data_IF_427020263305
#
_entry.id   IF_427020263305
#
_cell.length_a   1.000
_cell.length_b   1.000
_cell.length_c   1.000
_cell.angle_alpha   90.00
_cell.angle_beta   90.00
_cell.angle_gamma   90.00
#
_symmetry.space_group_name_H-M   'P 1'
#
loop_
_entity.id
_entity.type
_entity.pdbx_description
1 polymer ?
#
# COMPACT_ATOMS: atom_id res chain seq x y z
N UNK A 1 -19.16 18.98 -41.02
CA UNK A 1 -18.22 17.49 -40.75
C UNK A 1 -17.74 17.58 -39.27
N UNK A 2 -18.15 16.99 -39.33
CA UNK A 2 -18.42 16.52 -37.57
C UNK A 2 -17.05 16.09 -36.78
N UNK A 3 -16.62 17.12 -36.04
CA UNK A 3 -15.12 16.62 -35.13
C UNK A 3 -15.41 15.94 -34.40
N UNK A 4 -14.45 14.79 -34.45
CA UNK A 4 -14.54 13.50 -33.15
C UNK A 4 -13.37 13.66 -32.77
N UNK A 5 -13.43 13.96 -31.20
CA UNK A 5 -12.46 14.16 -30.12
C UNK A 5 -12.03 13.01 -29.40
N UNK A 6 -11.27 12.51 -29.54
CA UNK A 6 -10.63 11.31 -28.76
C UNK A 6 -10.17 11.62 -27.55
N UNK A 7 -10.91 11.42 -26.32
CA UNK A 7 -10.22 11.57 -24.92
C UNK A 7 -9.41 10.52 -25.00
N UNK A 8 -7.99 10.83 -24.51
CA UNK A 8 -7.16 9.98 -23.71
C UNK A 8 -7.22 9.93 -22.57
N UNK A 9 -7.41 8.69 -22.06
CA UNK A 9 -7.62 8.35 -20.49
C UNK A 9 -6.31 8.27 -20.47
N UNK A 10 -5.51 9.05 -19.13
CA UNK A 10 -4.41 9.24 -18.31
C UNK A 10 -4.38 7.68 -17.40
N UNK A 11 -4.22 6.40 -17.52
CA UNK A 11 -4.11 5.43 -16.51
C UNK A 11 -2.81 6.15 -16.01
N UNK A 12 -3.15 6.48 -14.69
CA UNK A 12 -2.37 6.73 -13.50
C UNK A 12 -2.02 5.58 -12.56
N UNK A 13 -0.63 5.04 -12.95
CA UNK A 13 -0.35 3.93 -11.92
C UNK A 13 -0.10 4.26 -10.60
N UNK A 14 -1.44 3.36 -9.93
CA UNK A 14 -2.20 3.66 -8.57
C UNK A 14 -0.87 2.87 -8.24
N UNK A 15 0.62 3.51 -7.21
CA UNK A 15 1.52 3.41 -6.60
C UNK A 15 0.70 3.20 -4.94
N UNK A 16 0.66 1.60 -4.57
CA UNK A 16 -0.26 1.39 -3.17
C UNK A 16 1.27 1.35 -2.32
N UNK A 17 1.24 2.16 -1.33
CA UNK A 17 2.28 1.74 -0.31
C UNK A 17 1.73 0.94 0.64
N UNK A 18 2.19 -0.21 1.27
CA UNK A 18 2.23 -1.20 2.05
C UNK A 18 2.92 -1.35 3.15
N UNK A 19 2.62 -1.45 4.66
CA UNK A 19 3.75 -1.42 5.71
C UNK A 19 3.45 -2.78 6.06
N UNK A 20 4.59 -3.12 6.43
CA UNK A 20 5.13 -4.80 6.91
C UNK A 20 5.62 -4.62 8.25
N UNK A 21 5.20 -6.03 9.00
CA UNK A 21 5.69 -6.34 9.90
C UNK A 21 7.11 -7.01 10.20
N UNK A 22 8.26 -6.24 10.99
CA UNK A 22 9.57 -6.61 10.80
C UNK A 22 10.31 -7.30 11.28
N UNK A 23 9.00 -8.23 11.84
CA UNK A 23 9.43 -9.64 12.77
C UNK A 23 8.80 -10.76 11.73
N UNK A 24 7.56 -10.75 11.17
CA UNK A 24 6.92 -11.44 10.33
C UNK A 24 6.77 -11.27 8.96
N UNK A 25 6.97 -10.19 8.30
CA UNK A 25 7.10 -9.79 6.92
C UNK A 25 6.03 -9.66 6.84
N UNK A 26 4.72 -9.77 7.51
CA UNK A 26 3.49 -9.70 6.96
C UNK A 26 2.75 -8.27 6.73
N UNK A 27 2.07 -8.22 5.89
CA UNK A 27 1.39 -7.01 5.23
C UNK A 27 -0.17 -6.89 6.76
N UNK A 28 0.50 -5.55 7.44
CA UNK A 28 -0.37 -4.74 8.84
C UNK A 28 -1.46 -4.12 8.27
N UNK A 29 -2.36 -4.38 8.62
CA UNK A 29 -4.10 -3.41 8.91
C UNK A 29 -3.30 -2.28 9.00
N UNK A 30 -4.55 -1.23 8.71
CA UNK A 30 -4.17 0.23 9.96
C UNK A 30 -4.48 -0.34 11.27
N UNK A 31 -4.89 -0.94 11.42
CA UNK A 31 -4.93 -1.46 12.96
C UNK A 31 -3.97 -1.42 13.43
N UNK A 32 -3.28 -2.63 13.07
CA UNK A 32 -2.20 -3.03 13.51
C UNK A 32 -1.22 -2.09 12.86
N UNK A 33 -0.56 -0.75 12.67
CA UNK A 33 0.11 0.45 12.21
C UNK A 33 -0.01 1.64 13.26
N UNK A 34 -1.58 1.82 13.76
CA UNK A 34 -1.57 2.13 14.48
C UNK A 34 -1.29 1.88 16.15
N UNK A 35 -1.65 0.98 16.31
CA UNK A 35 -1.47 0.38 17.60
C UNK A 35 0.09 -0.62 17.39
N UNK A 36 0.64 -0.24 16.45
CA UNK A 36 2.23 -0.40 16.50
C UNK A 36 2.32 -2.41 17.00
N UNK A 37 1.56 -2.91 16.66
CA UNK A 37 1.33 -4.23 16.69
C UNK A 37 1.19 -5.02 15.67
N UNK A 38 1.42 -6.23 15.97
CA UNK A 38 1.06 -7.47 14.58
C UNK A 38 0.46 -8.26 15.63
N UNK A 39 -0.85 -8.57 15.03
CA UNK A 39 -1.73 -9.67 15.61
C UNK A 39 -1.22 -10.90 15.30
N UNK A 40 -0.26 -11.32 14.56
CA UNK A 40 0.10 -12.94 14.30
C UNK A 40 1.11 -13.18 15.33
N UNK A 41 2.43 -12.33 15.33
CA UNK A 41 3.53 -12.75 15.98
C UNK A 41 3.60 -12.49 17.51
N UNK A 42 2.53 -11.20 17.63
CA UNK A 42 1.99 -10.35 18.97
C UNK A 42 3.43 -9.56 18.85
N UNK A 43 4.02 -9.34 18.15
CA UNK A 43 5.68 -8.41 18.65
C UNK A 43 5.13 -6.53 18.28
N UNK A 44 5.65 -6.24 18.93
CA UNK A 44 5.84 -5.16 18.94
C UNK A 44 6.47 -4.61 17.41
N UNK A 45 5.39 -3.45 16.51
CA UNK A 45 6.24 -3.49 14.50
C UNK A 45 6.62 -1.89 14.76
N UNK A 46 7.73 -2.14 14.20
CA UNK A 46 8.14 -0.55 13.53
C UNK A 46 7.29 -0.67 11.75
N UNK A 47 6.21 0.02 12.14
CA UNK A 47 5.49 0.30 10.56
C UNK A 47 6.64 0.61 9.49
N UNK A 48 7.13 0.10 8.53
CA UNK A 48 7.65 0.30 7.60
C UNK A 48 7.13 0.42 6.37
N UNK A 49 7.32 1.55 5.80
CA UNK A 49 6.87 1.82 4.54
C UNK A 49 7.50 0.69 3.41
N UNK A 50 6.69 -0.03 2.50
CA UNK A 50 7.04 -0.61 1.59
C UNK A 50 6.39 -0.41 0.28
N UNK A 51 7.45 0.51 -0.83
CA UNK A 51 6.45 0.55 -2.27
C UNK A 51 6.47 -0.92 -2.67
N UNK A 52 5.29 -0.79 -3.74
CA UNK A 52 5.25 -1.82 -4.51
C UNK A 52 6.24 -1.70 -5.53
N UNK A 53 7.65 -2.30 -6.06
CA UNK A 53 8.17 -2.23 -6.71
C UNK A 53 7.23 -2.61 -8.44
N UNK A 54 7.07 -1.53 -8.96
CA UNK A 54 6.32 -1.35 -9.40
C UNK A 54 6.71 -2.40 -11.27
#
# INVERSE_FOLDING_TARGET
MTSTLATAVRQTKRQMTFHCCDACERVLSIEEIIERHCERCNALTRPTEVREAA
#
